data_IF_244611717136
#
_entry.id   IF_244611717136
#
_cell.length_a   1.000
_cell.length_b   1.000
_cell.length_c   1.000
_cell.angle_alpha   90.00
_cell.angle_beta   90.00
_cell.angle_gamma   90.00
#
_symmetry.space_group_name_H-M   'P 1'
#
loop_
_entity.id
_entity.type
_entity.pdbx_description
1 polymer ?
#
# COMPACT_ATOMS: atom_id res chain seq x y z
N UNK A 1 -0.77 23.49 -18.05
CA UNK A 1 -0.35 24.93 -17.43
C UNK A 1 -1.46 24.66 -16.52
N UNK A 2 -2.77 24.59 -15.90
CA UNK A 2 -3.34 24.82 -15.09
C UNK A 2 -2.66 24.12 -13.78
N UNK A 3 -2.86 22.73 -13.95
CA UNK A 3 -2.07 21.73 -12.57
C UNK A 3 -0.86 22.49 -12.41
N UNK A 4 0.02 23.03 -13.15
CA UNK A 4 1.45 23.49 -12.92
C UNK A 4 1.33 24.62 -11.90
N UNK A 5 0.39 25.40 -12.29
CA UNK A 5 0.60 26.77 -11.52
C UNK A 5 -0.72 26.36 -10.54
N UNK A 6 -1.46 25.49 -10.66
CA UNK A 6 -1.88 24.89 -9.01
C UNK A 6 -0.64 24.24 -7.97
N UNK A 7 0.01 23.50 -8.45
CA UNK A 7 1.23 23.16 -8.01
C UNK A 7 1.83 23.63 -7.78
N UNK A 8 2.59 25.16 -8.32
CA UNK A 8 3.85 26.15 -7.59
C UNK A 8 2.44 27.00 -6.64
N UNK A 9 1.46 27.27 -6.91
CA UNK A 9 0.79 27.80 -6.02
C UNK A 9 0.78 26.69 -4.55
N UNK A 10 0.48 25.77 -4.20
CA UNK A 10 0.63 24.88 -3.06
C UNK A 10 2.13 25.00 -2.00
N UNK A 11 3.11 24.54 -3.26
CA UNK A 11 4.44 25.15 -3.36
C UNK A 11 4.82 26.75 -2.24
N UNK A 12 3.88 27.46 -2.76
CA UNK A 12 4.47 28.85 -1.60
C UNK A 12 4.82 29.63 -3.29
N UNK A 13 5.13 29.36 -4.43
CA UNK A 13 5.87 30.08 -5.53
C UNK A 13 4.81 30.66 -6.42
N UNK A 14 5.51 31.28 -6.93
CA UNK A 14 4.78 32.49 -7.81
C UNK A 14 4.00 31.53 -8.53
N UNK A 15 2.76 32.10 -8.57
CA UNK A 15 1.70 31.72 -9.56
C UNK A 15 0.50 32.37 -10.19
N UNK A 16 0.34 32.16 -11.05
CA UNK A 16 -0.69 33.09 -12.32
C UNK A 16 -2.08 32.42 -11.88
N UNK A 17 -2.45 31.47 -10.55
CA UNK A 17 -3.45 30.89 -10.43
C UNK A 17 -4.48 31.80 -9.32
N UNK A 18 -5.41 32.21 -9.95
CA UNK A 18 -6.32 33.14 -8.47
C UNK A 18 -7.10 32.10 -7.72
N UNK A 19 -7.40 32.82 -6.56
CA UNK A 19 -8.45 32.06 -5.69
C UNK A 19 -9.61 31.63 -6.53
N UNK A 20 -10.68 33.13 -6.87
CA UNK A 20 -11.75 32.55 -8.09
C UNK A 20 -11.46 31.28 -8.71
N UNK A 21 -10.43 31.34 -9.90
CA UNK A 21 -9.78 30.15 -10.99
C UNK A 21 -10.01 28.96 -10.18
N UNK A 22 -9.22 29.09 -9.16
CA UNK A 22 -9.42 27.46 -8.55
C UNK A 22 -11.13 27.02 -7.82
N UNK A 23 -11.86 27.95 -7.15
CA UNK A 23 -13.10 27.84 -6.96
C UNK A 23 -13.49 27.54 -8.41
N UNK A 24 -13.84 28.12 -9.14
CA UNK A 24 -14.38 27.77 -10.68
C UNK A 24 -14.35 26.00 -10.93
N UNK A 25 -12.93 26.01 -10.55
CA UNK A 25 -12.17 24.41 -11.32
C UNK A 25 -12.57 23.22 -10.28
N UNK A 26 -12.99 23.76 -8.73
CA UNK A 26 -13.44 22.47 -8.19
C UNK A 26 -14.76 22.75 -8.14
N UNK A 27 -15.62 23.59 -8.39
CA UNK A 27 -17.18 23.36 -8.90
C UNK A 27 -17.53 22.92 -9.70
N UNK A 28 -16.51 22.68 -11.13
CA UNK A 28 -16.62 21.78 -12.10
C UNK A 28 -16.08 20.38 -12.16
N UNK A 29 -15.57 19.94 -10.93
CA UNK A 29 -14.98 18.46 -10.50
C UNK A 29 -13.92 18.53 -10.75
N UNK A 30 -12.56 19.45 -11.39
CA UNK A 30 -11.67 19.43 -11.74
C UNK A 30 -10.82 18.70 -11.26
N UNK A 31 -10.22 17.11 -11.52
CA UNK A 31 -8.96 16.46 -11.33
C UNK A 31 -7.92 17.26 -11.18
N UNK A 32 -7.53 17.68 -9.84
CA UNK A 32 -5.80 18.22 -10.18
C UNK A 32 -4.32 17.36 -10.16
N UNK A 33 -4.81 15.73 -9.13
CA UNK A 33 -3.66 14.73 -9.50
C UNK A 33 -4.94 13.40 -10.02
N UNK A 34 -4.30 13.83 -11.51
CA UNK A 34 -5.01 12.72 -12.17
C UNK A 34 -4.42 11.05 -12.09
N UNK A 35 -3.11 11.15 -11.07
CA UNK A 35 -2.32 9.84 -10.72
C UNK A 35 -3.23 9.12 -9.85
N UNK A 36 -3.57 10.08 -8.39
CA UNK A 36 -4.14 10.24 -7.46
C UNK A 36 -5.72 9.72 -7.70
N UNK A 37 -5.99 10.05 -8.45
CA UNK A 37 -7.41 10.05 -9.56
C UNK A 37 -7.76 8.43 -9.71
N UNK A 38 -6.56 7.63 -10.82
CA UNK A 38 -6.29 6.43 -11.49
C UNK A 38 -5.98 5.68 -10.31
N UNK A 39 -5.59 5.92 -9.36
CA UNK A 39 -5.16 5.04 -8.45
C UNK A 39 -6.69 4.48 -7.47
N UNK A 40 -7.64 5.77 -7.02
CA UNK A 40 -8.28 5.71 -6.03
C UNK A 40 -9.38 4.55 -6.95
N UNK A 41 -9.49 5.15 -8.35
CA UNK A 41 -10.67 4.28 -9.08
C UNK A 41 -10.03 2.78 -9.33
N UNK A 42 -8.80 2.54 -9.08
CA UNK A 42 -8.29 1.05 -9.27
C UNK A 42 -8.30 0.24 -7.64
N UNK A 43 -8.21 1.32 -7.07
CA UNK A 43 -8.46 0.47 -5.74
C UNK A 43 -9.78 0.11 -5.40
N UNK A 44 -10.79 1.33 -5.85
CA UNK A 44 -12.37 0.59 -5.99
C UNK A 44 -12.59 -0.54 -6.89
N UNK A 45 -11.93 -1.07 -7.40
CA UNK A 45 -12.24 -2.03 -8.97
C UNK A 45 -11.66 -3.27 -8.16
N UNK A 46 -10.40 -2.82 -7.26
CA UNK A 46 -10.04 -3.91 -6.44
C UNK A 46 -10.95 -4.42 -5.09
N UNK A 47 -11.46 -3.24 -4.50
CA UNK A 47 -12.22 -4.17 -3.50
C UNK A 47 -13.40 -4.48 -4.21
N UNK A 48 -13.91 -4.01 -5.25
CA UNK A 48 -15.47 -4.78 -5.67
C UNK A 48 -14.85 -5.57 -6.26
N UNK A 49 -14.24 -5.91 -6.52
CA UNK A 49 -13.69 -7.88 -7.25
C UNK A 49 -13.52 -8.24 -5.63
N UNK A 50 -13.05 -8.46 -4.51
CA UNK A 50 -13.10 -8.64 -3.17
C UNK A 50 -14.24 -8.74 -2.53
N UNK A 51 -15.16 -8.30 -2.63
CA UNK A 51 -16.94 -8.14 -2.64
C UNK A 51 -16.78 -9.42 -3.20
N UNK A 52 -17.17 -9.52 -4.20
CA UNK A 52 -17.47 -10.45 -5.41
C UNK A 52 -17.04 -12.34 -5.17
N UNK A 53 -15.18 -11.77 -4.64
CA UNK A 53 -14.56 -13.50 -4.90
C UNK A 53 -14.27 -13.40 -3.29
N UNK A 54 -13.97 -12.48 -2.44
CA UNK A 54 -13.81 -13.27 -1.06
C UNK A 54 -12.44 -12.51 -1.15
N UNK A 55 -11.51 -12.21 -2.33
CA UNK A 55 -10.00 -12.08 -1.81
C UNK A 55 -9.44 -11.46 -2.83
N UNK A 56 -8.28 -10.85 -3.15
CA UNK A 56 -7.57 -9.90 -4.06
C UNK A 56 -6.66 -10.47 -4.52
N UNK A 57 -6.79 -11.55 -4.77
CA UNK A 57 -6.06 -12.73 -5.89
C UNK A 57 -6.71 -12.60 -7.65
N UNK A 58 -6.60 -11.61 -8.20
CA UNK A 58 -6.95 -11.18 -9.57
C UNK A 58 -5.93 -12.10 -10.50
N UNK A 59 -6.71 -12.72 -11.12
CA UNK A 59 -5.74 -13.15 -12.38
C UNK A 59 -4.92 -12.27 -13.35
N UNK A 60 -3.66 -12.64 -13.95
CA UNK A 60 -3.15 -12.48 -14.70
C UNK A 60 -4.11 -11.93 -16.17
N UNK A 61 -4.75 -12.99 -16.21
CA UNK A 61 -5.97 -12.45 -17.33
C UNK A 61 -7.03 -12.81 -17.29
N UNK A 62 -7.56 -11.77 -16.03
CA UNK A 62 -9.22 -11.83 -15.69
C UNK A 62 -9.65 -11.32 -17.20
N UNK A 63 -11.11 -11.47 -17.23
CA UNK A 63 -11.30 -10.90 -18.40
C UNK A 63 -12.41 -9.87 -18.17
N UNK A 64 -12.75 -9.86 -17.06
CA UNK A 64 -13.83 -8.91 -16.38
C UNK A 64 -13.33 -7.81 -16.36
N UNK A 65 -11.68 -7.19 -16.07
CA UNK A 65 -11.48 -6.10 -16.00
C UNK A 65 -9.72 -6.12 -16.30
N UNK A 66 -9.35 -6.52 -17.38
CA UNK A 66 -8.10 -6.59 -17.65
C UNK A 66 -7.20 -5.72 -17.22
N UNK A 67 -7.40 -4.43 -16.69
CA UNK A 67 -6.58 -3.28 -16.65
C UNK A 67 -6.34 -2.89 -15.03
N UNK A 68 -7.72 -3.87 -14.18
CA UNK A 68 -7.17 -4.07 -12.55
C UNK A 68 -5.97 -5.28 -12.68
N UNK A 69 -6.40 -6.69 -13.53
CA UNK A 69 -5.02 -7.09 -13.33
C UNK A 69 -3.92 -6.81 -14.11
N UNK A 70 -3.55 -5.72 -14.77
CA UNK A 70 -2.57 -4.69 -15.67
C UNK A 70 -2.05 -4.04 -13.96
N UNK A 71 -2.85 -3.41 -13.45
CA UNK A 71 -2.60 -2.54 -12.31
C UNK A 71 -2.23 -3.37 -11.43
N UNK A 72 -2.44 -4.71 -10.49
CA UNK A 72 -2.39 -5.51 -9.76
C UNK A 72 -0.99 -5.87 -9.28
N UNK A 73 -0.79 -6.47 -11.23
CA UNK A 73 0.86 -7.01 -11.71
C UNK A 73 1.92 -6.17 -10.89
N UNK A 74 1.50 -4.91 -11.78
CA UNK A 74 2.44 -3.42 -11.31
C UNK A 74 2.34 -2.87 -9.85
N UNK A 75 1.48 -3.40 -8.96
CA UNK A 75 1.37 -3.07 -7.68
C UNK A 75 2.55 -4.12 -6.77
N UNK A 76 2.08 -5.64 -7.74
CA UNK A 76 3.29 -5.97 -7.01
C UNK A 76 4.73 -6.16 -7.30
N UNK A 77 4.76 -5.34 -8.35
CA UNK A 77 6.41 -5.37 -9.13
C UNK A 77 6.86 -4.05 -8.49
N UNK A 78 6.46 -3.17 -8.12
CA UNK A 78 6.46 -2.12 -7.65
C UNK A 78 6.91 -2.09 -5.84
N UNK A 79 6.02 -3.03 -5.47
CA UNK A 79 6.54 -3.34 -4.06
C UNK A 79 7.58 -4.20 -3.91
N UNK A 80 7.82 -5.22 -4.80
CA UNK A 80 9.29 -5.76 -4.88
C UNK A 80 10.73 -4.69 -4.95
N UNK A 81 10.25 -4.00 -6.02
CA UNK A 81 11.38 -2.80 -5.90
C UNK A 81 11.42 -1.77 -4.94
N UNK A 82 10.39 -1.84 -4.25
CA UNK A 82 10.47 -0.84 -2.89
C UNK A 82 11.45 -1.63 -1.90
N UNK A 83 10.87 -2.61 -1.74
CA UNK A 83 11.80 -3.80 -0.72
C UNK A 83 13.20 -4.33 -0.98
N UNK A 84 13.49 -4.25 -2.33
CA UNK A 84 15.11 -3.91 -2.84
C UNK A 84 15.62 -3.28 -3.10
N UNK A 85 15.23 -1.83 -2.36
CA UNK A 85 15.43 -0.80 -2.39
C UNK A 85 16.15 0.23 -3.23
N UNK A 86 15.14 -0.14 -4.60
CA UNK A 86 15.48 0.23 -5.91
C UNK A 86 14.34 1.38 -6.46
N UNK A 87 14.23 1.97 -7.08
CA UNK A 87 12.99 3.11 -7.56
C UNK A 87 12.12 2.67 -7.75
N UNK A 88 11.14 3.45 -7.00
CA UNK A 88 9.51 2.66 -7.33
C UNK A 88 8.68 3.64 -6.76
N UNK A 89 7.52 3.63 -7.52
CA UNK A 89 6.34 4.56 -7.55
C UNK A 89 5.60 4.52 -6.52
N UNK A 90 6.23 3.14 -5.93
CA UNK A 90 5.01 2.40 -4.35
C UNK A 90 5.87 3.57 -3.32
N UNK A 91 4.48 4.44 -2.75
CA UNK A 91 4.31 4.63 -1.36
C UNK A 91 4.09 4.27 0.09
N UNK A 92 4.67 4.35 1.20
CA UNK A 92 4.25 3.74 2.63
C UNK A 92 2.79 3.48 2.90
N UNK A 93 2.05 4.97 2.26
CA UNK A 93 0.87 5.63 2.15
C UNK A 93 0.25 4.36 1.26
N UNK A 94 0.33 3.88 0.75
CA UNK A 94 0.05 2.98 -0.69
C UNK A 94 0.02 1.92 -0.11
N UNK A 95 0.91 1.51 0.52
CA UNK A 95 1.07 -0.01 1.02
C UNK A 95 0.17 -0.73 1.97
N UNK A 96 0.54 0.35 3.28
CA UNK A 96 -0.62 0.30 4.08
C UNK A 96 -1.98 0.15 3.81
N UNK A 97 -2.07 0.83 2.66
CA UNK A 97 -4.23 0.97 2.16
C UNK A 97 -4.38 -0.22 1.48
N UNK A 98 -3.48 -0.88 0.63
CA UNK A 98 -3.42 -2.21 0.30
C UNK A 98 -3.38 -3.19 1.17
N UNK A 99 -2.38 -3.06 2.45
CA UNK A 99 -2.71 -3.85 3.52
C UNK A 99 -3.86 -4.46 3.66
N UNK A 100 -4.67 -2.96 4.89
CA UNK A 100 -5.57 -2.64 5.07
C UNK A 100 -6.48 -3.28 4.50
N UNK A 101 -6.73 -3.67 3.62
CA UNK A 101 -7.73 -4.18 2.87
C UNK A 101 -7.55 -5.95 2.33
N UNK A 102 -6.55 -6.54 3.04
CA UNK A 102 -5.68 -7.53 2.66
C UNK A 102 -5.44 -8.35 1.57
N UNK A 103 -4.84 -7.35 0.89
CA UNK A 103 -3.97 -7.25 -0.57
C UNK A 103 -2.92 -8.55 -0.35
N UNK A 104 -2.80 -9.84 -0.81
CA UNK A 104 -1.78 -10.54 -1.18
C UNK A 104 -0.48 -9.98 -1.80
N UNK A 105 0.67 -9.49 -1.74
CA UNK A 105 1.63 -9.20 -2.39
C UNK A 105 2.21 -10.52 -3.06
N UNK A 106 2.59 -11.57 -2.43
CA UNK A 106 2.77 -12.82 -2.99
C UNK A 106 1.61 -13.87 -3.17
N UNK A 107 1.24 -14.07 -4.08
CA UNK A 107 0.68 -15.22 -4.97
C UNK A 107 1.69 -16.35 -4.29
N UNK A 108 1.43 -17.02 -3.03
CA UNK A 108 1.19 -18.54 -1.98
C UNK A 108 3.06 -18.97 -2.97
N UNK A 109 3.75 -18.70 -1.80
CA UNK A 109 5.07 -19.51 -2.03
C UNK A 109 5.01 -20.98 -2.96
N UNK A 110 5.55 -20.71 -3.92
CA UNK A 110 5.87 -22.07 -4.35
C UNK A 110 7.53 -21.97 -4.43
N UNK A 111 8.35 -22.43 -3.43
CA UNK A 111 9.32 -23.08 -3.53
C UNK A 111 10.44 -22.12 -4.45
N UNK A 112 10.75 -21.38 -3.53
CA UNK A 112 12.52 -21.37 -3.83
C UNK A 112 12.80 -22.95 -3.89
N UNK A 113 13.00 -23.53 -4.67
CA UNK A 113 13.65 -24.89 -5.06
C UNK A 113 14.46 -24.27 -6.25
N UNK A 114 15.83 -23.46 -5.83
CA UNK A 114 16.17 -23.07 -7.27
C UNK A 114 16.72 -25.02 -7.66
N UNK A 115 16.99 -24.86 -8.83
CA UNK A 115 17.32 -26.00 -9.18
C UNK A 115 18.71 -25.63 -9.83
N UNK A 116 19.85 -25.60 -8.70
CA UNK A 116 21.10 -26.19 -8.80
C UNK A 116 20.72 -27.41 -9.13
N UNK A 117 21.87 -27.52 -10.43
CA UNK A 117 22.00 -28.64 -11.33
C UNK A 117 23.40 -28.81 -10.91
N UNK A 118 23.80 -29.46 -9.29
CA UNK A 118 24.88 -29.76 -8.69
C UNK A 118 24.52 -31.38 -9.41
N UNK A 119 25.70 -31.52 -10.26
CA UNK A 119 26.55 -32.67 -10.01
C UNK A 119 27.29 -32.91 -9.50
N UNK A 120 26.85 -33.73 -7.56
CA UNK A 120 27.89 -34.46 -7.10
C UNK A 120 27.75 -35.28 -5.48
N UNK A 121 28.03 -36.23 -5.80
CA UNK A 121 27.45 -36.95 -4.75
C UNK A 121 27.60 -36.76 -3.10
N UNK A 122 26.82 -37.31 -2.48
CA UNK A 122 27.75 -37.09 -0.32
C UNK A 122 27.06 -36.64 0.30
N UNK A 123 26.43 -37.69 1.26
CA UNK A 123 25.83 -37.37 2.94
C UNK A 123 26.28 -36.25 3.38
N UNK A 124 24.82 -35.40 4.07
CA UNK A 124 24.57 -35.59 5.22
C UNK A 124 23.97 -34.62 6.06
N UNK A 125 22.80 -35.06 6.71
CA UNK A 125 21.82 -34.33 7.37
C UNK A 125 22.12 -33.42 8.47
N UNK A 126 21.70 -31.82 8.08
CA UNK A 126 21.40 -30.97 9.21
C UNK A 126 20.35 -30.19 9.05
N UNK A 127 19.77 -29.47 9.84
CA UNK A 127 18.66 -28.68 10.86
C UNK A 127 18.14 -27.92 9.72
N UNK A 128 17.03 -27.68 9.89
CA UNK A 128 16.43 -26.57 9.35
C UNK A 128 16.19 -25.14 10.20
N UNK A 129 16.80 -24.02 10.60
CA UNK A 129 16.22 -23.44 11.62
C UNK A 129 15.31 -22.10 11.12
N UNK A 130 14.63 -21.73 11.56
CA UNK A 130 13.55 -20.55 10.95
C UNK A 130 13.71 -19.73 10.56
N UNK A 131 13.17 -19.07 9.28
CA UNK A 131 12.87 -17.41 9.03
C UNK A 131 11.56 -17.04 9.25
N UNK A 132 11.22 -16.91 10.90
CA UNK A 132 10.18 -16.35 11.82
C UNK A 132 10.42 -15.05 12.11
N UNK A 133 10.38 -14.16 11.45
CA UNK A 133 10.20 -12.72 11.06
C UNK A 133 9.08 -12.01 10.86
N UNK A 134 7.65 -12.51 11.54
CA UNK A 134 6.86 -11.94 11.22
C UNK A 134 5.75 -12.01 12.82
N UNK A 135 6.60 -12.17 13.64
CA UNK A 135 6.19 -12.25 15.02
C UNK A 135 6.67 -11.05 15.58
N UNK A 136 7.97 -10.51 15.43
CA UNK A 136 8.72 -9.29 15.95
C UNK A 136 8.09 -7.70 15.72
N UNK A 137 6.98 -8.05 14.70
CA UNK A 137 6.69 -6.35 14.11
C UNK A 137 5.32 -6.70 15.31
N UNK A 138 4.51 -7.78 15.70
CA UNK A 138 3.52 -7.37 16.29
C UNK A 138 3.92 -7.63 18.20
N UNK A 139 4.81 -7.95 18.44
CA UNK A 139 4.97 -7.65 19.94
C UNK A 139 5.57 -6.50 20.24
N UNK A 140 6.12 -5.50 19.34
CA UNK A 140 6.26 -3.81 20.07
C UNK A 140 5.58 -3.33 19.97
N UNK A 141 4.32 -3.83 19.35
CA UNK A 141 2.91 -2.77 19.95
C UNK A 141 1.91 -2.97 21.11
N UNK A 142 2.45 -3.95 21.96
CA UNK A 142 1.34 -4.56 23.30
C UNK A 142 1.72 -4.07 24.38
N UNK A 143 3.04 -3.29 24.43
CA UNK A 143 3.73 -2.72 25.50
C UNK A 143 3.74 -1.47 25.93
N UNK A 144 2.55 -1.26 25.64
CA UNK A 144 1.99 0.19 26.23
C UNK A 144 1.63 -0.34 27.63
N UNK A 145 2.28 0.15 28.97
CA UNK A 145 1.47 -0.16 30.75
C UNK A 145 0.18 0.46 30.69
N UNK A 146 -0.54 -0.11 30.88
CA UNK A 146 -2.27 0.41 31.61
C UNK A 146 -1.51 0.61 32.82
N UNK A 147 -2.24 1.75 33.56
CA UNK A 147 -2.17 2.79 34.39
C UNK A 147 -3.35 2.68 34.96
N UNK A 148 -4.03 1.95 35.17
CA UNK A 148 -5.19 1.90 36.30
C UNK A 148 -4.18 2.28 38.54
N UNK A 149 -5.06 3.45 38.45
CA UNK A 149 -6.27 3.82 39.50
C UNK A 149 -5.73 5.09 40.15
N UNK A 150 -7.15 5.70 40.40
CA UNK A 150 -8.03 6.15 41.14
C UNK A 150 -7.08 7.36 42.45
N UNK A 151 -6.99 8.63 42.16
CA UNK A 151 -7.87 9.14 43.75
C UNK A 151 -7.86 10.79 43.35
N UNK A 152 -9.91 10.19 43.56
CA UNK A 152 -10.37 11.31 43.99
C UNK A 152 -10.24 12.92 43.24
N UNK A 153 -11.35 13.34 42.54
CA UNK A 153 -12.03 14.19 42.85
C UNK A 153 -12.58 15.17 43.78
N UNK A 154 -12.38 16.67 43.83
CA UNK A 154 -13.74 17.18 43.71
C UNK A 154 -13.93 18.63 42.92
N UNK A 155 -15.07 18.57 42.40
CA UNK A 155 -15.69 19.90 41.91
C UNK A 155 -16.16 20.34 43.59
N UNK A 156 -15.26 21.31 42.99
CA UNK A 156 -16.18 23.05 43.55
C UNK A 156 -14.94 24.71 43.69
N UNK A 157 -15.32 25.32 43.22
CA UNK A 157 -15.18 26.63 43.66
C UNK A 157 -14.60 27.42 42.62
N UNK A 158 -15.52 28.62 41.60
CA UNK A 158 -15.29 29.64 41.28
C UNK A 158 -14.50 30.18 40.38
#
# INVERSE_FOLDING_TARGET
>A
RQRYQHKLLLEGKQSSMTTSRIKALEDIGFIWDSHEAAWEDRLRELLDYKKETGNCLVPSTYPGNPQLATWVKCQRRQYKLYWEGRPSNMTAERIMELEQHGFEWELRSSSFAGKKKTKDNDEQNTVIEDCGEFELFMNLLTDLPEGEDDDKLPLDLL
#
